data_IF_620602803316
#
_entry.id   IF_620602803316
#
_cell.length_a   1.000
_cell.length_b   1.000
_cell.length_c   1.000
_cell.angle_alpha   90.00
_cell.angle_beta   90.00
_cell.angle_gamma   90.00
#
_symmetry.space_group_name_H-M   'P 1'
#
loop_
_entity.id
_entity.type
_entity.pdbx_description
1 polymer ?
#
# COMPACT_ATOMS: atom_id res chain seq x y z
N UNK A 1 37.53 21.45 -25.43
CA UNK A 1 36.44 21.00 -25.71
C UNK A 1 35.78 22.05 -24.29
N UNK A 2 35.10 22.97 -25.01
CA UNK A 2 33.89 23.87 -23.98
C UNK A 2 33.12 23.17 -22.95
N UNK A 3 32.92 23.38 -21.81
CA UNK A 3 32.17 22.67 -20.76
C UNK A 3 30.48 22.82 -20.75
N UNK A 4 30.01 21.61 -20.25
CA UNK A 4 28.76 21.63 -20.81
C UNK A 4 28.11 22.46 -19.37
N UNK A 5 27.44 23.50 -19.59
CA UNK A 5 26.41 24.49 -18.73
C UNK A 5 25.46 23.70 -18.72
N UNK A 6 25.36 22.36 -17.62
CA UNK A 6 24.24 21.69 -17.57
C UNK A 6 23.32 22.51 -16.57
N UNK A 7 21.99 23.19 -16.95
CA UNK A 7 21.19 24.15 -15.93
C UNK A 7 20.69 23.33 -14.69
N UNK A 8 21.05 24.12 -13.71
CA UNK A 8 20.39 23.84 -12.29
C UNK A 8 19.52 23.22 -12.10
N UNK A 9 19.31 21.71 -11.74
CA UNK A 9 18.55 21.27 -10.95
C UNK A 9 16.98 22.17 -10.51
N UNK A 10 15.95 22.43 -11.08
CA UNK A 10 14.96 23.09 -9.96
C UNK A 10 14.36 22.26 -9.34
N UNK A 11 14.41 22.78 -8.18
CA UNK A 11 13.23 22.02 -6.94
C UNK A 11 12.34 21.63 -7.49
N UNK A 12 11.62 19.99 -7.61
CA UNK A 12 10.51 19.54 -7.89
C UNK A 12 9.64 19.85 -7.36
N UNK A 13 8.68 20.35 -7.94
CA UNK A 13 7.37 20.60 -7.54
C UNK A 13 6.73 19.79 -6.26
N UNK A 14 7.12 18.52 -6.19
CA UNK A 14 6.74 17.18 -5.99
C UNK A 14 6.64 17.26 -4.19
N UNK A 15 8.00 18.30 -4.09
CA UNK A 15 8.96 18.32 -2.84
C UNK A 15 7.56 19.38 -1.48
N UNK A 16 7.34 19.96 -2.64
CA UNK A 16 6.63 20.83 -1.14
C UNK A 16 5.21 20.55 -1.48
N UNK A 17 4.55 19.66 -2.37
CA UNK A 17 3.12 18.90 -1.61
C UNK A 17 3.26 17.95 -0.73
N UNK A 18 4.38 17.57 -0.75
CA UNK A 18 4.91 16.65 0.57
C UNK A 18 5.31 16.90 1.93
N UNK A 19 5.41 18.16 2.08
CA UNK A 19 5.63 18.75 3.31
C UNK A 19 4.22 18.98 4.05
N UNK A 20 3.39 19.89 2.87
CA UNK A 20 1.97 20.30 3.01
C UNK A 20 1.08 19.32 3.52
N UNK A 21 1.43 17.89 2.84
CA UNK A 21 0.61 16.45 2.78
C UNK A 21 0.71 15.98 4.35
N UNK A 22 1.76 15.95 4.76
CA UNK A 22 2.63 15.55 6.32
C UNK A 22 1.74 16.60 7.40
N UNK A 23 1.85 17.94 7.24
CA UNK A 23 1.60 18.57 8.10
C UNK A 23 -0.39 18.51 8.28
N UNK A 24 -0.97 18.74 7.34
CA UNK A 24 -2.38 18.38 7.14
C UNK A 24 -2.59 16.98 7.70
N UNK A 25 -1.71 15.82 7.73
CA UNK A 25 -2.27 14.57 8.17
C UNK A 25 -1.52 14.93 9.51
N UNK A 26 -0.67 15.16 10.47
CA UNK A 26 -0.80 15.62 11.51
C UNK A 26 -1.53 16.44 12.46
N UNK A 27 -2.14 17.08 11.77
CA UNK A 27 -3.34 18.06 12.25
C UNK A 27 -4.69 17.70 12.54
N UNK A 28 -4.46 16.17 11.34
CA UNK A 28 -5.91 15.64 11.57
C UNK A 28 -6.04 14.64 12.44
N UNK A 29 -4.59 13.97 12.77
CA UNK A 29 -4.29 13.05 13.64
C UNK A 29 -4.36 14.13 15.25
N UNK A 30 -3.85 15.31 15.37
CA UNK A 30 -3.80 15.83 16.13
C UNK A 30 -4.81 15.63 18.13
N UNK A 31 -5.95 15.25 17.39
CA UNK A 31 -7.32 15.06 18.22
C UNK A 31 -7.45 13.72 18.39
N UNK A 32 -7.09 13.35 18.12
CA UNK A 32 -6.70 10.83 18.05
C UNK A 32 -6.05 10.96 19.31
N UNK A 33 -6.84 10.08 20.25
CA UNK A 33 -6.16 9.30 21.25
C UNK A 33 -5.17 8.55 20.82
N UNK A 34 -3.89 8.54 22.14
CA UNK A 34 -3.04 7.62 21.24
C UNK A 34 -3.01 6.35 22.28
N UNK A 35 -4.62 5.38 21.83
CA UNK A 35 -4.76 4.30 22.40
C UNK A 35 -4.65 3.46 21.63
N UNK A 36 -4.65 1.84 21.63
CA UNK A 36 -4.65 0.85 20.67
C UNK A 36 -6.36 0.78 20.28
N UNK A 37 -6.59 1.08 19.06
CA UNK A 37 -7.84 0.55 18.43
C UNK A 37 -8.69 1.73 18.60
N UNK A 38 -7.91 3.27 18.45
CA UNK A 38 -8.93 4.52 18.67
C UNK A 38 -9.49 4.60 17.26
N UNK A 39 -10.27 5.39 17.45
CA UNK A 39 -11.00 5.58 15.75
C UNK A 39 -10.77 6.62 15.10
N UNK A 40 -10.56 6.59 13.82
CA UNK A 40 -10.05 7.69 13.25
C UNK A 40 -10.81 8.44 12.24
N UNK A 41 -10.88 9.98 11.94
CA UNK A 41 -11.61 10.81 11.36
C UNK A 41 -11.86 10.00 10.38
N UNK A 42 -11.38 9.89 9.10
CA UNK A 42 -11.14 9.14 7.82
C UNK A 42 -10.45 7.79 7.53
N UNK A 43 -10.87 6.61 7.81
CA UNK A 43 -10.33 5.22 7.95
C UNK A 43 -10.94 4.68 6.81
N UNK A 44 -9.45 5.01 6.19
CA UNK A 44 -9.26 4.21 4.97
C UNK A 44 -9.06 2.73 4.81
N UNK A 45 -8.83 1.95 5.88
CA UNK A 45 -8.65 0.67 5.96
C UNK A 45 -9.22 0.41 7.43
N UNK A 46 -10.49 -0.09 7.46
CA UNK A 46 -10.59 -0.67 9.10
C UNK A 46 -10.60 -2.46 9.06
N UNK A 47 -9.85 -2.93 10.48
CA UNK A 47 -10.42 -4.52 10.98
C UNK A 47 -11.16 -4.60 11.75
N UNK A 48 -11.70 -5.32 12.00
CA UNK A 48 -12.11 -6.01 13.12
C UNK A 48 -12.29 -7.37 13.31
N UNK A 49 -11.86 -7.93 14.38
CA UNK A 49 -11.68 -8.71 14.83
C UNK A 49 -10.68 -10.23 14.56
N UNK A 50 -9.17 -9.54 13.81
CA UNK A 50 -8.48 -10.25 12.48
C UNK A 50 -8.05 -11.12 13.23
N UNK A 51 -7.79 -12.41 13.17
CA UNK A 51 -7.44 -13.27 13.40
C UNK A 51 -7.02 -14.34 12.83
N UNK A 52 -5.36 -14.52 12.82
CA UNK A 52 -4.74 -15.89 11.78
C UNK A 52 -4.08 -16.64 12.36
N UNK A 53 -4.34 -18.04 12.27
CA UNK A 53 -3.31 -18.96 13.43
C UNK A 53 -2.71 -20.26 12.48
N UNK A 54 -1.76 -20.54 12.43
CA UNK A 54 -1.05 -21.41 11.82
C UNK A 54 -1.02 -22.75 12.64
N UNK A 55 -1.26 -23.62 12.64
CA UNK A 55 -1.18 -24.99 13.00
C UNK A 55 -1.41 -25.19 14.76
N UNK A 56 -2.07 -24.24 15.40
CA UNK A 56 -1.99 -23.81 16.71
C UNK A 56 -1.36 -22.55 17.31
N UNK A 57 -0.69 -21.85 16.36
CA UNK A 57 -0.16 -20.15 16.73
C UNK A 57 -0.56 -19.24 16.45
N UNK A 58 -1.22 -18.68 16.94
CA UNK A 58 -1.54 -17.84 16.49
C UNK A 58 -0.69 -16.61 16.22
N UNK A 59 -0.88 -16.36 15.11
CA UNK A 59 0.58 -15.49 14.17
C UNK A 59 -0.33 -13.94 14.16
N UNK A 60 -1.37 -13.50 13.93
CA UNK A 60 -2.07 -12.04 14.29
C UNK A 60 -3.02 -12.32 14.84
N UNK A 61 -3.62 -11.30 15.89
CA UNK A 61 -4.51 -11.27 16.97
C UNK A 61 -4.88 -9.88 16.60
N UNK A 62 -5.97 -9.41 16.08
CA UNK A 62 -6.18 -7.89 16.38
C UNK A 62 -8.01 -7.68 16.19
N UNK A 63 -8.02 -6.65 17.58
CA UNK A 63 -9.17 -6.73 18.22
C UNK A 63 -9.90 -5.53 17.05
N UNK A 64 -9.13 -4.41 16.86
CA UNK A 64 -9.40 -3.36 16.43
C UNK A 64 -8.69 -2.59 15.70
N UNK A 65 -8.58 -2.34 14.70
CA UNK A 65 -7.24 -1.30 14.00
C UNK A 65 -8.03 -0.55 12.40
N UNK A 66 -7.42 0.62 12.88
CA UNK A 66 -8.07 1.51 11.66
C UNK A 66 -7.11 2.70 11.24
N UNK A 67 -6.67 2.84 9.81
CA UNK A 67 -5.58 3.83 8.98
C UNK A 67 -6.18 4.60 8.80
N UNK A 68 -5.74 5.52 8.72
CA UNK A 68 -6.20 7.23 8.34
C UNK A 68 -6.14 7.14 6.81
N UNK A 69 -7.18 7.87 5.97
CA UNK A 69 -6.31 8.34 4.86
C UNK A 69 -5.53 9.36 4.68
N UNK A 70 -4.28 9.42 4.13
CA UNK A 70 -3.15 10.35 3.37
C UNK A 70 -2.64 10.42 4.76
N UNK A 71 -2.53 9.49 5.65
CA UNK A 71 -1.42 9.81 6.65
C UNK A 71 -0.44 8.30 6.16
N UNK A 72 0.58 8.24 7.05
CA UNK A 72 1.86 7.28 6.53
C UNK A 72 1.94 6.63 7.98
N UNK A 73 1.43 5.25 8.02
CA UNK A 73 1.35 4.46 9.05
C UNK A 73 2.37 3.75 9.22
N UNK A 74 3.37 3.49 10.40
CA UNK A 74 4.25 1.74 10.55
C UNK A 74 3.71 1.50 11.52
N UNK A 75 3.89 -0.06 10.79
CA UNK A 75 3.96 -1.24 12.03
C UNK A 75 5.13 -1.04 11.92
N UNK A 76 5.47 -1.59 13.70
CA UNK A 76 6.63 -1.50 14.88
C UNK A 76 6.09 -3.01 15.47
N UNK A 77 7.20 -4.22 15.29
CA UNK A 77 7.10 -4.55 16.36
C UNK A 77 8.75 -6.12 16.46
N UNK A 78 8.35 -7.09 17.85
CA UNK A 78 9.56 -7.62 17.49
C UNK A 78 9.66 -8.77 16.27
N UNK A 79 10.92 -9.54 15.69
CA UNK A 79 10.81 -10.57 14.48
C UNK A 79 9.44 -11.63 15.31
N UNK A 80 9.21 -12.34 14.75
CA UNK A 80 7.72 -12.78 15.13
C UNK A 80 6.72 -12.13 15.13
N UNK A 81 6.72 -11.12 15.40
CA UNK A 81 5.43 -10.25 15.97
C UNK A 81 4.46 -10.58 14.63
N UNK A 82 4.06 -11.78 13.74
CA UNK A 82 3.34 -11.65 12.59
C UNK A 82 2.81 -10.21 11.53
N UNK A 83 3.99 -9.09 11.90
CA UNK A 83 4.42 -8.02 10.81
C UNK A 83 3.88 -9.07 9.46
N UNK A 84 4.80 -9.73 8.73
CA UNK A 84 4.51 -10.11 7.45
C UNK A 84 3.48 -10.78 7.22
N UNK A 85 2.81 -11.46 8.11
CA UNK A 85 1.55 -12.19 8.09
C UNK A 85 0.40 -11.01 7.75
N UNK A 86 0.22 -9.92 9.06
CA UNK A 86 -0.96 -8.96 8.42
C UNK A 86 -0.53 -8.71 6.91
N UNK A 87 0.32 -8.17 6.61
CA UNK A 87 0.91 -7.60 5.17
C UNK A 87 0.19 -8.50 4.09
N UNK A 88 -0.06 -10.30 4.53
CA UNK A 88 0.01 -10.54 3.97
C UNK A 88 -1.62 -10.93 3.73
N UNK A 89 -2.72 -11.00 4.84
CA UNK A 89 -3.95 -10.48 5.03
C UNK A 89 -4.37 -9.28 4.42
N UNK A 90 -3.66 -8.50 4.24
CA UNK A 90 -4.11 -7.45 3.59
C UNK A 90 -3.84 -7.18 2.30
N UNK A 91 -2.82 -7.99 1.65
CA UNK A 91 -2.62 -8.00 0.04
C UNK A 91 -3.51 -9.13 -0.57
N UNK A 92 -4.22 -9.68 0.42
CA UNK A 92 -4.98 -11.31 -0.33
C UNK A 92 -4.10 -12.20 -0.12
N UNK A 93 -3.03 -12.22 -0.08
CA UNK A 93 -1.91 -13.44 -0.34
C UNK A 93 -2.19 -14.75 0.97
N UNK A 94 -2.92 -14.13 2.17
CA UNK A 94 -3.58 -15.48 3.24
C UNK A 94 -4.87 -15.07 3.56
N UNK A 95 -5.30 -15.71 3.70
CA UNK A 95 -7.27 -16.13 4.24
C UNK A 95 -7.04 -15.34 5.99
N UNK A 96 -7.61 -14.92 6.55
CA UNK A 96 -7.67 -14.62 8.15
C UNK A 96 -8.78 -15.85 8.63
N UNK A 97 -8.94 -16.76 9.54
CA UNK A 97 -9.39 -17.25 10.35
C UNK A 97 -10.86 -17.19 10.61
N UNK A 98 -10.44 -15.99 11.57
CA UNK A 98 -12.19 -14.90 11.25
C UNK A 98 -12.23 -13.48 11.69
N UNK A 99 -12.64 -12.88 11.73
CA UNK A 99 -12.89 -11.23 11.50
C UNK A 99 -12.87 -10.48 10.01
N UNK A 100 -13.11 -9.04 9.89
CA UNK A 100 -13.03 -8.93 8.88
C UNK A 100 -12.18 -7.37 8.43
N UNK A 101 -11.67 -7.41 6.94
CA UNK A 101 -11.41 -6.08 6.58
C UNK A 101 -11.99 -5.04 5.65
N UNK A 102 -12.25 -4.39 5.70
CA UNK A 102 -12.47 -3.61 4.36
C UNK A 102 -11.44 -1.89 4.11
N UNK A 103 -11.66 -1.85 2.46
CA UNK A 103 -10.95 -0.61 2.21
C UNK A 103 -11.71 -0.13 1.35
N UNK A 104 -12.04 1.64 1.90
CA UNK A 104 -12.79 2.99 1.42
C UNK A 104 -14.29 1.92 1.73
N UNK A 105 -14.44 1.33 2.84
CA UNK A 105 -16.25 0.82 3.32
C UNK A 105 -16.25 -0.36 2.54
N UNK A 106 -15.39 -0.75 1.50
CA UNK A 106 -15.35 -2.26 0.73
C UNK A 106 -14.63 -3.43 1.21
N UNK A 107 -15.68 -4.19 1.48
CA UNK A 107 -14.97 -5.61 2.06
C UNK A 107 -14.06 -5.84 1.35
N UNK A 108 -13.11 -6.40 1.35
CA UNK A 108 -11.67 -6.80 0.44
C UNK A 108 -11.24 -8.10 1.38
N UNK A 109 -11.74 -8.70 2.01
CA UNK A 109 -11.49 -9.78 2.82
C UNK A 109 -12.10 -11.27 1.98
N UNK A 110 -11.23 -12.53 1.63
CA UNK A 110 -10.97 -13.05 0.96
C UNK A 110 -11.24 -12.91 -0.86
N UNK A 111 -10.74 -11.70 -1.19
CA UNK A 111 -10.45 -11.50 -2.48
C UNK A 111 -9.19 -12.23 -2.48
N UNK A 112 -8.86 -12.80 -3.93
CA UNK A 112 -7.47 -12.93 -4.39
C UNK A 112 -6.68 -11.75 -4.64
N UNK A 113 -5.60 -11.78 -4.41
CA UNK A 113 -4.33 -10.39 -4.77
C UNK A 113 -4.46 -9.38 -6.02
N UNK A 114 -4.78 -9.99 -7.01
CA UNK A 114 -4.85 -9.25 -8.20
C UNK A 114 -6.36 -8.23 -8.12
N UNK A 115 -7.33 -8.95 -7.56
CA UNK A 115 -8.73 -8.02 -7.21
C UNK A 115 -8.15 -6.58 -6.32
N UNK A 116 -7.51 -7.20 -5.28
CA UNK A 116 -7.26 -6.45 -4.16
C UNK A 116 -6.27 -5.40 -4.09
N UNK A 117 -5.25 -5.56 -5.29
CA UNK A 117 -4.25 -4.68 -6.27
C UNK A 117 -5.22 -3.75 -7.19
N UNK A 118 -5.92 -4.28 -7.87
CA UNK A 118 -6.80 -3.28 -8.65
C UNK A 118 -8.62 -2.93 -8.07
N UNK A 119 -8.14 -2.55 -7.03
CA UNK A 119 -8.99 -1.80 -5.90
C UNK A 119 -7.75 -0.88 -4.86
N UNK A 120 -6.70 -0.59 -5.33
CA UNK A 120 -6.12 0.31 -4.79
C UNK A 120 -5.19 0.12 -3.80
N UNK A 121 -5.35 -1.11 -3.08
CA UNK A 121 -4.50 -2.11 -2.34
C UNK A 121 -3.29 -2.31 -2.66
N UNK A 122 -2.14 -1.68 -2.91
CA UNK A 122 -0.46 -2.58 -3.43
C UNK A 122 0.41 -2.22 -2.26
N UNK A 123 1.08 -3.93 -2.69
CA UNK A 123 2.34 -4.07 -2.12
C UNK A 123 3.37 -3.80 -2.85
N UNK A 124 4.29 -3.07 -2.17
CA UNK A 124 5.77 -3.04 -2.75
C UNK A 124 6.48 -4.64 -1.91
N UNK A 125 7.42 -5.85 -2.89
CA UNK A 125 7.70 -6.46 -2.37
C UNK A 125 9.44 -5.98 -1.68
N UNK A 126 9.93 -6.62 -0.66
CA UNK A 126 11.57 -5.74 -0.35
C UNK A 126 12.30 -6.39 -1.29
N UNK A 127 11.81 -7.39 -2.24
CA UNK A 127 12.60 -7.64 -3.03
C UNK A 127 12.18 -7.31 -4.41
N UNK A 128 12.53 -6.24 -4.94
CA UNK A 128 11.95 -5.55 -6.11
C UNK A 128 12.16 -6.69 -7.47
N UNK A 129 11.17 -7.38 -7.73
CA UNK A 129 11.48 -8.28 -9.10
C UNK A 129 10.89 -6.92 -10.37
N UNK A 130 11.95 -6.43 -10.42
CA UNK A 130 12.56 -5.34 -11.64
C UNK A 130 13.10 -6.68 -12.47
N UNK A 131 12.51 -6.57 -13.62
CA UNK A 131 13.47 -7.18 -15.02
C UNK A 131 14.34 -5.82 -15.14
N UNK A 132 15.49 -6.50 -14.66
CA UNK A 132 16.99 -6.33 -14.34
C UNK A 132 17.43 -6.01 -16.02
N UNK A 133 16.66 -6.54 -17.25
CA UNK A 133 17.13 -6.65 -18.81
C UNK A 133 16.40 -5.48 -19.16
N UNK A 134 15.55 -4.65 -18.50
CA UNK A 134 14.40 -3.42 -19.77
C UNK A 134 15.64 -2.12 -18.87
N UNK A 135 14.99 -1.30 -19.10
CA UNK A 135 15.28 0.47 -18.92
C UNK A 135 14.50 0.53 -18.04
N UNK A 136 14.59 1.80 -16.89
CA UNK A 136 13.68 2.21 -15.66
C UNK A 136 12.41 2.43 -16.81
N UNK A 137 12.14 3.26 -17.49
CA UNK A 137 11.24 3.31 -18.48
C UNK A 137 10.46 2.52 -18.57
N UNK A 138 11.20 1.50 -19.47
CA UNK A 138 10.32 0.03 -19.79
C UNK A 138 9.37 -0.59 -18.36
N UNK A 139 9.84 -0.82 -17.35
CA UNK A 139 9.85 -1.25 -16.08
C UNK A 139 8.54 -0.24 -15.75
N UNK A 140 8.34 0.93 -15.63
CA UNK A 140 7.56 2.17 -14.88
C UNK A 140 6.13 1.75 -15.89
N UNK A 141 6.60 1.52 -17.86
CA UNK A 141 5.64 1.15 -18.35
C UNK A 141 4.57 0.08 -18.36
N UNK A 142 5.34 -1.30 -17.48
CA UNK A 142 5.03 -2.52 -16.88
C UNK A 142 3.87 -2.44 -15.68
N UNK A 143 4.24 -1.76 -15.18
CA UNK A 143 2.98 -0.98 -13.94
C UNK A 143 1.74 0.19 -14.25
N UNK A 144 1.67 0.56 -15.59
CA UNK A 144 0.49 1.04 -16.22
C UNK A 144 -0.22 0.62 -16.78
N UNK A 145 -1.54 0.62 -16.45
CA UNK A 145 -2.65 0.00 -17.21
C UNK A 145 -3.47 0.27 -18.05
N UNK A 146 -3.96 -0.45 -19.31
CA UNK A 146 -4.33 0.27 -20.60
C UNK A 146 -3.65 0.79 -21.65
N UNK A 147 -2.27 0.16 -21.71
CA UNK A 147 -1.29 -0.13 -22.78
C UNK A 147 -1.87 -0.50 -24.13
N UNK A 148 -2.00 0.26 -25.36
CA UNK A 148 -2.28 0.06 -26.64
C UNK A 148 -1.64 -1.56 -26.94
N UNK A 149 -0.56 -2.12 -26.37
CA UNK A 149 -0.04 -3.45 -26.58
C UNK A 149 -1.00 -4.37 -25.65
N UNK A 150 -2.18 -4.26 -24.71
CA UNK A 150 -2.38 -4.90 -23.62
C UNK A 150 -3.24 -5.82 -24.66
N UNK A 151 -4.10 -5.50 -26.01
CA UNK A 151 -4.96 -5.96 -26.99
C UNK A 151 -4.92 -6.20 -28.22
N UNK A 152 -5.03 -7.82 -28.41
CA UNK A 152 -4.87 -8.70 -29.41
C UNK A 152 -5.23 -7.83 -30.24
N UNK A 153 -6.04 -7.09 -30.84
CA UNK A 153 -6.68 -5.82 -31.95
C UNK A 153 -6.22 -4.96 -31.82
N UNK A 154 -5.77 -4.03 -30.97
CA UNK A 154 -5.41 -2.89 -31.13
C UNK A 154 -3.88 -3.13 -31.38
N UNK A 155 -3.18 -4.22 -30.78
CA UNK A 155 -1.54 -4.59 -31.51
C UNK A 155 -1.74 -4.91 -32.69
N UNK A 156 -2.92 -5.41 -33.54
CA UNK A 156 -2.58 -5.53 -35.27
C UNK A 156 -3.52 -4.31 -36.02
N UNK A 157 -3.74 -3.36 -35.43
CA UNK A 157 -4.05 -1.65 -36.22
C UNK A 157 -3.82 -0.74 -35.42
N UNK A 158 -2.65 -0.65 -35.13
CA UNK A 158 -1.66 0.30 -34.66
C UNK A 158 -0.03 -0.18 -35.26
#
# INVERSE_FOLDING_TARGET
MPADDSPADTPSALGEQGVDRAAAARATLASVPAEPGAAKPDPILVMDGLIRAFGGLTAVDVEHLEIQRGCITGLIGPNGAGKTTLFNLLTGFDRANTGSWAYEGRSLSRLPPHRVARRGVVRTFQLTKALAKLTVLDNMRLGATGQSGESFLGALFT
#
